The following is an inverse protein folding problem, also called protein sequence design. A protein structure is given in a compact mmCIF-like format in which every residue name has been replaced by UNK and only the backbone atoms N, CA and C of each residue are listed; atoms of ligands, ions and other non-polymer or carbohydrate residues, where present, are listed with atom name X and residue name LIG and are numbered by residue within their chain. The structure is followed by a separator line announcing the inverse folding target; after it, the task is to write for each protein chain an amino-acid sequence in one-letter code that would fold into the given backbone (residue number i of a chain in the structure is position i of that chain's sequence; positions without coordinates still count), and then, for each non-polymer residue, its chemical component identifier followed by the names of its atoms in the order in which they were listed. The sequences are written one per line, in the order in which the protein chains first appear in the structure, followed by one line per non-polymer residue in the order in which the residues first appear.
data_IF_214890587786
#
_entry.id   IF_214890587786
#
_cell.length_a   1.000
_cell.length_b   1.000
_cell.length_c   1.000
_cell.angle_alpha   90.00
_cell.angle_beta   90.00
_cell.angle_gamma   90.00
#
_symmetry.space_group_name_H-M   'P 1'
#
loop_
_entity.id
_entity.type
_entity.pdbx_description
1 polymer ?
#
# COMPACT_ATOMS: atom_id res chain seq x y z
N UNK A 1 16.74 1.37 -6.32
CA UNK A 1 17.42 -0.28 -7.16
C UNK A 1 16.93 -0.41 -9.02
N UNK A 2 15.37 -0.35 -9.19
CA UNK A 2 15.39 -0.32 -10.41
C UNK A 2 15.55 0.34 -11.64
N UNK A 3 15.48 1.76 -11.10
CA UNK A 3 16.36 3.14 -12.32
C UNK A 3 17.61 2.67 -12.47
N UNK A 4 18.41 2.33 -11.36
CA UNK A 4 19.85 1.86 -11.80
C UNK A 4 20.52 1.47 -12.27
N UNK A 5 19.55 -0.21 -12.44
CA UNK A 5 19.56 -1.23 -12.79
C UNK A 5 19.41 -0.57 -14.75
N UNK A 6 18.23 -0.24 -15.06
CA UNK A 6 17.79 0.47 -15.76
C UNK A 6 18.54 1.46 -16.98
N UNK A 7 19.26 2.09 -16.24
CA UNK A 7 20.40 3.36 -16.62
C UNK A 7 21.18 2.57 -17.06
N UNK A 8 21.81 1.46 -16.62
CA UNK A 8 23.14 0.54 -16.71
C UNK A 8 22.78 -0.14 -18.05
N UNK A 9 21.47 0.02 -18.16
CA UNK A 9 21.06 -0.79 -19.67
C UNK A 9 20.61 -2.25 -19.11
N UNK A 10 20.42 -2.47 -18.52
CA UNK A 10 19.68 -3.85 -18.11
C UNK A 10 18.09 -4.29 -17.95
N UNK A 11 17.85 -4.87 -18.75
CA UNK A 11 16.17 -5.45 -18.89
C UNK A 11 15.83 -5.27 -17.52
N UNK A 12 15.03 -4.09 -16.73
CA UNK A 12 14.41 -4.41 -15.59
C UNK A 12 12.49 -4.36 -16.09
N UNK A 13 11.91 -5.43 -15.68
CA UNK A 13 10.71 -5.38 -15.21
C UNK A 13 9.55 -3.95 -15.04
N UNK A 14 9.12 -3.80 -16.32
CA UNK A 14 8.46 -2.25 -16.41
C UNK A 14 9.47 -1.33 -16.19
N UNK A 15 10.20 -1.38 -16.54
CA UNK A 15 11.71 -0.24 -16.71
C UNK A 15 12.11 0.87 -15.54
N UNK A 16 12.60 1.46 -15.66
CA UNK A 16 13.24 2.54 -14.66
C UNK A 16 12.00 2.87 -13.46
N UNK A 17 10.62 2.91 -14.06
CA UNK A 17 9.33 3.65 -13.28
C UNK A 17 8.57 3.04 -13.06
N UNK A 18 9.09 1.58 -13.17
CA UNK A 18 7.71 0.68 -13.25
C UNK A 18 7.34 0.12 -11.82
N UNK A 19 8.03 0.40 -10.91
CA UNK A 19 7.57 0.18 -9.05
C UNK A 19 6.56 1.30 -9.18
N UNK A 20 6.73 2.52 -9.44
CA UNK A 20 6.16 4.40 -9.18
C UNK A 20 4.91 3.84 -10.13
N UNK A 21 4.60 3.20 -11.20
CA UNK A 21 3.92 3.33 -12.22
C UNK A 21 2.11 2.48 -11.52
N UNK A 22 3.12 1.28 -11.52
CA UNK A 22 2.32 0.03 -10.79
C UNK A 22 2.07 0.24 -9.34
N UNK A 23 2.65 1.00 -8.42
CA UNK A 23 1.86 1.22 -7.29
C UNK A 23 0.79 2.41 -7.28
N UNK A 24 1.06 3.27 -8.22
CA UNK A 24 0.36 4.64 -8.45
C UNK A 24 -0.88 3.95 -9.43
N UNK A 25 -0.65 2.71 -10.35
CA UNK A 25 -1.89 2.30 -11.25
C UNK A 25 -2.70 1.70 -10.46
N UNK A 26 -2.31 0.47 -9.62
CA UNK A 26 -2.76 -0.28 -8.37
C UNK A 26 -3.60 0.80 -7.26
N UNK A 27 -3.37 1.96 -6.61
CA UNK A 27 -4.36 2.90 -5.63
C UNK A 27 -5.24 3.34 -6.76
N UNK A 28 -5.02 3.90 -7.66
CA UNK A 28 -5.79 4.15 -8.49
C UNK A 28 -7.16 3.59 -9.06
N UNK A 29 -6.50 2.29 -9.34
CA UNK A 29 -7.45 1.26 -9.66
C UNK A 29 -8.39 0.75 -8.39
N UNK A 30 -7.78 0.82 -7.09
CA UNK A 30 -8.69 0.70 -5.85
C UNK A 30 -9.28 1.73 -5.54
N UNK A 31 -9.05 3.09 -5.81
CA UNK A 31 -9.94 4.19 -5.97
C UNK A 31 -10.97 4.01 -6.52
N UNK A 32 -10.91 4.03 -7.78
CA UNK A 32 -11.55 4.13 -8.71
C UNK A 32 -11.68 5.36 -9.17
N UNK A 33 -10.74 6.25 -9.05
CA UNK A 33 -10.14 7.37 -9.35
C UNK A 33 -8.40 7.53 -9.63
N UNK A 34 -8.53 8.67 -10.53
CA UNK A 34 -7.21 8.85 -11.39
C UNK A 34 -6.16 8.89 -10.66
N UNK A 35 -6.08 10.17 -8.91
CA UNK A 35 -5.24 10.52 -8.63
C UNK A 35 -5.43 10.41 -7.30
N UNK A 36 -5.67 9.71 -6.62
CA UNK A 36 -5.98 9.63 -5.23
C UNK A 36 -5.41 9.90 -4.22
N UNK A 37 -5.68 10.55 -3.19
CA UNK A 37 -4.60 10.81 -1.71
C UNK A 37 -4.79 9.65 -1.11
N UNK A 38 -3.41 9.52 -1.60
CA UNK A 38 -2.86 7.59 -0.39
C UNK A 38 -2.11 8.03 0.74
N UNK A 39 -2.73 6.89 1.85
CA UNK A 39 -2.23 6.83 2.77
C UNK A 39 -0.88 5.57 2.73
N UNK A 40 0.45 5.34 2.81
CA UNK A 40 1.05 4.71 2.93
C UNK A 40 1.35 4.23 4.84
N UNK A 41 0.20 3.34 5.35
CA UNK A 41 0.57 2.75 6.86
C UNK A 41 0.97 2.19 7.35
N UNK A 42 2.73 2.23 7.39
CA UNK A 42 3.20 1.30 7.97
C UNK A 42 3.54 1.02 9.63
N UNK A 43 3.34 -0.10 10.08
CA UNK A 43 3.14 -0.81 11.54
C UNK A 43 4.42 -0.56 11.99
N UNK A 44 4.75 -0.70 13.37
CA UNK A 44 5.97 -0.92 13.93
C UNK A 44 6.15 -2.51 13.68
N UNK A 45 6.08 -3.53 13.26
CA UNK A 45 6.29 -4.49 13.19
C UNK A 45 6.75 -4.72 11.74
N UNK A 46 6.63 -4.15 10.96
CA UNK A 46 6.78 -3.70 9.49
C UNK A 46 7.51 -2.27 9.32
N UNK A 47 8.11 -2.04 10.61
CA UNK A 47 9.48 -0.84 10.79
C UNK A 47 10.55 -0.95 10.25
N UNK A 48 10.94 -1.77 9.69
CA UNK A 48 12.39 -2.43 8.82
C UNK A 48 12.18 -1.72 7.68
N UNK A 49 10.88 -2.01 7.11
CA UNK A 49 10.53 -1.13 5.65
C UNK A 49 10.65 0.30 5.43
N UNK A 50 10.62 0.71 6.71
CA UNK A 50 10.09 2.51 6.90
C UNK A 50 10.84 3.47 5.79
N UNK A 51 11.64 3.11 5.52
CA UNK A 51 12.75 3.88 4.60
C UNK A 51 12.35 3.80 3.05
N UNK A 52 11.94 2.30 2.82
CA UNK A 52 11.40 2.06 1.51
C UNK A 52 10.03 3.09 0.93
N UNK A 53 9.23 2.69 2.36
CA UNK A 53 7.88 2.91 2.14
C UNK A 53 7.94 5.07 1.82
N UNK A 54 8.87 5.24 2.85
CA UNK A 54 9.43 6.90 3.21
C UNK A 54 9.41 7.64 1.39
N UNK A 55 10.55 6.65 0.83
CA UNK A 55 11.05 6.52 -0.12
C UNK A 55 10.13 6.23 -1.74
N UNK A 56 9.19 5.75 -1.74
CA UNK A 56 8.31 5.45 -2.42
C UNK A 56 7.20 6.31 -2.11
N UNK A 57 6.76 6.98 -0.98
CA UNK A 57 6.24 8.28 -1.08
C UNK A 57 6.40 9.13 -1.63
N UNK A 58 7.73 9.67 -1.41
CA UNK A 58 8.38 10.65 -2.01
C UNK A 58 8.84 10.86 -3.52
N UNK A 59 8.76 9.25 -3.72
CA UNK A 59 9.16 9.63 -5.64
C UNK A 59 8.19 9.60 -6.09
N UNK A 60 6.91 9.31 -5.36
CA UNK A 60 5.56 9.62 -5.93
C UNK A 60 5.11 11.03 -5.99
N UNK A 61 5.83 11.48 -4.60
CA UNK A 61 5.23 13.09 -4.77
C UNK A 61 5.77 13.65 -5.32
N UNK A 62 7.43 13.49 -6.08
CA UNK A 62 7.99 14.25 -6.72
C UNK A 62 7.64 14.20 -8.34
N UNK A 63 6.61 13.56 -8.73
CA UNK A 63 5.91 13.26 -9.85
C UNK A 63 4.85 13.33 -10.05
N UNK A 64 4.22 14.56 -8.62
CA UNK A 64 3.25 15.11 -8.44
C UNK A 64 1.98 14.68 -8.07
N UNK A 65 1.91 13.22 -7.34
CA UNK A 65 1.23 13.02 -6.48
C UNK A 65 0.93 12.58 -4.93
N UNK A 66 -0.34 12.72 -4.46
CA UNK A 66 -0.74 12.88 -3.48
C UNK A 66 -0.55 11.38 -2.30
N UNK A 67 0.78 11.19 -2.03
CA UNK A 67 1.19 9.89 -1.45
C UNK A 67 1.85 10.06 -0.46
N UNK A 68 1.45 9.54 1.08
CA UNK A 68 2.48 9.84 2.53
C UNK A 68 2.49 8.57 3.06
N UNK A 69 3.77 8.28 3.18
CA UNK A 69 3.86 6.87 4.58
C UNK A 69 4.02 7.78 5.74
N UNK A 70 3.45 6.97 6.53
CA UNK A 70 3.00 6.96 8.33
C UNK A 70 2.67 5.89 9.11
N UNK A 71 3.37 6.56 10.47
CA UNK A 71 2.56 5.38 11.40
C UNK A 71 1.52 5.55 11.42
N UNK A 72 0.50 4.27 11.96
CA UNK A 72 -0.57 4.09 12.59
C UNK A 72 -1.25 5.59 13.68
N UNK A 73 -0.16 5.62 14.54
CA UNK A 73 -0.42 7.10 15.46
C UNK A 73 -0.54 8.29 14.66
N UNK A 74 -0.26 8.49 13.39
CA UNK A 74 -0.41 9.94 12.79
C UNK A 74 -1.88 10.01 12.17
N UNK A 75 -2.44 8.58 11.79
CA UNK A 75 -3.87 8.59 11.14
C UNK A 75 -4.94 9.44 12.48
N UNK A 76 -5.36 10.34 11.49
CA UNK A 76 -6.87 10.99 12.41
C UNK A 76 -7.75 10.83 11.75
N UNK A 77 -8.88 10.77 12.60
CA UNK A 77 -9.82 10.56 12.35
C UNK A 77 -10.73 11.32 12.64
N UNK A 78 -12.01 11.68 12.07
CA UNK A 78 -12.96 12.69 11.96
C UNK A 78 -14.30 12.58 10.93
N UNK A 79 -15.48 12.75 11.22
CA UNK A 79 -16.95 12.04 10.19
C UNK A 79 -16.77 12.20 9.22
N UNK A 80 -15.67 13.19 8.67
CA UNK A 80 -15.53 13.13 6.75
C UNK A 80 -14.85 12.29 6.53
N UNK A 81 -14.17 11.62 7.24
CA UNK A 81 -13.14 10.23 6.97
C UNK A 81 -11.60 10.16 7.80
N UNK A 82 -10.64 9.74 7.29
CA UNK A 82 -9.42 9.57 8.26
C UNK A 82 -8.40 10.81 7.17
N UNK A 83 -7.63 11.31 8.02
CA UNK A 83 -6.70 12.63 7.48
C UNK A 83 -5.20 11.94 8.43
N UNK A 84 -4.24 12.06 7.52
CA UNK A 84 -3.10 12.41 7.49
C UNK A 84 -2.09 13.64 7.64
N UNK A 85 -0.74 13.66 8.49
CA UNK A 85 -0.20 15.16 8.24
C UNK A 85 0.38 14.97 6.54
N UNK A 86 0.19 15.89 5.83
CA UNK A 86 0.74 16.42 4.58
C UNK A 86 2.05 17.16 4.25
N UNK A 87 2.77 17.33 5.77
CA UNK A 87 4.42 17.85 5.53
C UNK A 87 4.62 16.76 6.57
N UNK A 88 5.94 16.11 5.59
CA UNK A 88 7.37 15.20 5.70
C UNK A 88 6.54 13.56 6.22
N UNK A 89 7.07 12.99 5.17
CA UNK A 89 7.35 11.77 6.12
C UNK A 89 8.52 11.42 5.98
N UNK A 90 8.57 11.28 7.68
CA UNK A 90 10.42 11.77 8.34
C UNK A 90 10.91 10.70 7.58
N UNK A 91 12.68 10.95 6.66
CA UNK A 91 13.74 9.55 6.37
C UNK A 91 13.52 9.16 7.90
N UNK A 92 14.24 8.07 7.75
CA UNK A 92 14.69 7.14 8.73
C UNK A 92 15.44 8.09 9.86
N UNK A 93 16.28 9.14 9.31
CA UNK A 93 16.83 10.05 10.01
C UNK A 93 16.77 11.48 10.38
N UNK A 94 15.64 11.62 10.04
CA UNK A 94 14.64 12.95 10.37
C UNK A 94 14.07 13.01 11.65
N UNK A 95 14.80 13.93 12.38
CA UNK A 95 13.88 13.64 13.94
C UNK A 95 12.14 13.89 13.67
N UNK A 96 12.13 13.61 14.57
CA UNK A 96 10.19 13.17 14.66
C UNK A 96 9.99 14.45 14.65
N UNK A 97 8.80 15.24 14.19
CA UNK A 97 8.49 16.49 13.84
C UNK A 97 7.71 16.77 15.38
N UNK A 98 8.43 18.11 15.73
CA UNK A 98 8.08 18.18 17.61
C UNK A 98 7.24 19.17 17.41
N UNK A 99 6.90 19.69 16.41
CA UNK A 99 5.77 20.58 16.47
C UNK A 99 4.23 19.98 15.38
N UNK A 100 2.71 20.25 16.08
CA UNK A 100 1.95 19.42 15.86
C UNK A 100 0.84 19.99 15.12
N UNK A 101 1.32 21.08 14.04
CA UNK A 101 0.70 21.65 13.40
C UNK A 101 0.78 21.85 12.03
N UNK A 102 1.14 20.65 11.55
CA UNK A 102 1.10 20.40 10.14
C UNK A 102 0.31 19.82 9.82
N UNK A 103 -0.44 20.84 8.29
CA UNK A 103 -1.54 20.88 7.85
C UNK A 103 -1.97 19.34 7.51
N UNK A 104 -3.02 19.43 7.72
CA UNK A 104 -3.61 17.49 7.38
C UNK A 104 -4.32 17.37 6.10
N UNK A 105 -4.34 16.48 5.77
CA UNK A 105 -5.20 16.12 4.31
C UNK A 105 -5.84 14.86 4.54
N UNK A 106 -7.09 15.24 3.71
CA UNK A 106 -8.00 14.00 4.10
C UNK A 106 -6.95 12.64 2.82
N UNK A 107 -7.59 11.23 3.23
CA UNK A 107 -7.11 10.46 2.19
C UNK A 107 -7.81 9.64 2.16
N UNK A 108 -8.19 9.57 0.54
CA UNK A 108 -8.55 8.78 -0.32
C UNK A 108 -8.99 6.70 -0.27
N UNK A 109 -7.82 7.37 0.26
CA UNK A 109 -6.76 4.90 -0.39
C UNK A 109 -5.89 5.12 1.47
N UNK A 110 -5.76 4.29 1.88
CA UNK A 110 -4.58 3.49 3.14
C UNK A 110 -4.09 2.28 2.23
N UNK A 111 -3.23 2.27 1.97
CA UNK A 111 -2.42 1.29 1.54
C UNK A 111 -1.51 1.16 2.58
N UNK A 112 -2.39 -0.26 2.91
CA UNK A 112 -2.04 -1.06 4.16
C UNK A 112 -0.63 -1.88 4.32
N UNK A 113 0.64 -1.25 5.10
CA UNK A 113 2.14 -2.13 5.23
C UNK A 113 2.03 -2.43 6.23
N UNK A 114 1.06 -3.45 6.89
CA UNK A 114 0.61 -4.08 8.23
C UNK A 114 -0.29 -5.38 8.07
N UNK A 115 -0.09 -6.62 8.72
CA UNK A 115 -0.19 -7.86 8.61
C UNK A 115 -1.44 -8.06 9.63
N UNK A 116 -2.66 -8.52 8.84
CA UNK A 116 -3.65 -8.84 9.96
C UNK A 116 -3.71 -9.92 10.59
N UNK A 117 -2.89 -10.85 10.69
CA UNK A 117 -2.59 -11.35 12.44
C UNK A 117 -1.88 -10.68 13.13
N UNK A 118 -1.25 -9.64 12.96
CA UNK A 118 -1.03 -8.24 14.11
C UNK A 118 -1.43 -7.19 14.17
N UNK A 119 -2.58 -7.54 13.75
CA UNK A 119 -3.65 -5.98 13.67
C UNK A 119 -3.80 -5.76 15.42
N UNK A 120 -3.70 -6.40 16.44
CA UNK A 120 -4.22 -5.97 17.70
C UNK A 120 -3.11 -5.00 18.28
N UNK A 121 -1.91 -4.88 17.75
CA UNK A 121 -0.78 -4.32 17.67
C UNK A 121 -0.52 -2.77 17.14
N UNK A 122 -1.64 -2.70 15.98
CA UNK A 122 -1.50 -1.78 15.05
C UNK A 122 -2.63 -0.71 15.45
N UNK A 123 -1.74 0.17 16.40
CA UNK A 123 -3.25 1.38 16.92
C UNK A 123 -4.03 1.90 15.89
N UNK A 124 -4.95 2.16 16.63
CA UNK A 124 -6.67 2.90 15.46
C UNK A 124 -6.68 2.04 14.39
N UNK A 125 -6.37 1.21 14.54
CA UNK A 125 -6.96 -0.31 13.44
C UNK A 125 -8.48 -0.28 13.31
N UNK A 126 -9.29 -0.41 14.63
CA UNK A 126 -10.87 -0.05 14.43
C UNK A 126 -11.08 0.84 13.74
N UNK A 127 -10.76 2.22 13.83
CA UNK A 127 -11.02 3.24 13.07
C UNK A 127 -10.80 3.44 12.33
N UNK A 128 -9.93 2.55 11.44
CA UNK A 128 -9.15 2.59 10.20
C UNK A 128 -10.12 1.54 8.88
N UNK A 129 -10.34 0.73 9.81
CA UNK A 129 -11.21 -0.22 8.94
C UNK A 129 -12.86 0.48 9.45
N UNK A 130 -13.50 0.84 10.92
CA UNK A 130 -14.73 1.69 10.58
C UNK A 130 -15.13 2.63 9.34
N UNK A 131 -14.09 3.35 8.73
CA UNK A 131 -13.97 4.47 8.44
C UNK A 131 -14.14 3.89 6.66
N UNK A 132 -13.04 2.38 6.07
CA UNK A 132 -13.76 1.72 5.28
C UNK A 132 -15.26 1.50 5.04
N UNK A 133 -15.28 0.74 6.24
CA UNK A 133 -16.95 -0.06 6.28
C UNK A 133 -17.62 1.20 5.96
N UNK A 134 -17.20 2.20 6.32
CA UNK A 134 -18.71 3.60 5.97
C UNK A 134 -18.34 4.25 4.56
N UNK A 135 -17.10 3.44 3.90
CA UNK A 135 -17.26 3.39 2.25
C UNK A 135 -16.01 5.50 2.61
N UNK A 136 -15.54 5.65 3.37
CA UNK A 136 -14.93 7.02 3.69
C UNK A 136 -13.32 6.90 3.29
N UNK A 137 -12.64 5.84 2.98
CA UNK A 137 -11.40 5.24 2.94
C UNK A 137 -11.55 4.18 2.00
N UNK A 138 -10.41 3.82 0.98
CA UNK A 138 -10.40 2.57 0.42
C UNK A 138 -9.54 1.85 1.25
N UNK A 139 -9.46 0.72 1.61
CA UNK A 139 -8.30 0.02 1.96
C UNK A 139 -7.29 -0.80 1.03
N UNK A 140 -6.27 -0.90 0.76
CA UNK A 140 -5.79 -2.29 0.01
C UNK A 140 -4.24 -2.24 0.76
N UNK A 141 -3.85 -3.52 0.64
CA UNK A 141 -4.65 -4.77 0.14
C UNK A 141 -5.65 -5.29 0.46
N UNK A 142 -6.96 -5.59 0.55
CA UNK A 142 -7.98 -5.99 1.25
C UNK A 142 -7.80 -6.72 2.72
N UNK A 143 -8.95 -6.09 3.90
CA UNK A 143 -8.66 -6.52 4.75
C UNK A 143 -9.26 -8.18 4.96
N UNK A 144 -8.22 -9.20 4.24
CA UNK A 144 -8.81 -10.74 4.44
C UNK A 144 -7.46 -11.58 4.55
N UNK A 145 -7.49 -12.27 5.35
CA UNK A 145 -6.16 -13.15 5.89
C UNK A 145 -5.94 -14.22 5.38
N UNK A 146 -6.49 -14.65 4.70
CA UNK A 146 -6.12 -15.90 3.94
C UNK A 146 -5.69 -15.93 2.81
N UNK A 147 -5.53 -14.41 1.93
CA UNK A 147 -4.97 -14.29 0.75
C UNK A 147 -3.40 -13.79 1.75
N UNK A 148 -2.99 -13.74 3.00
CA UNK A 148 -1.42 -13.61 3.16
C UNK A 148 -1.00 -15.16 3.42
N UNK A 149 -1.72 -15.85 3.48
CA UNK A 149 -0.86 -16.89 3.92
C UNK A 149 -0.09 -17.52 2.84
N UNK A 150 1.12 -17.87 2.86
CA UNK A 150 2.17 -18.49 1.82
C UNK A 150 1.80 -20.03 1.67
N UNK A 151 0.61 -20.52 2.14
CA UNK A 151 0.48 -21.80 1.89
C UNK A 151 -1.08 -21.68 0.58
N UNK A 152 -1.35 -20.88 0.78
CA UNK A 152 -2.71 -20.40 -0.52
C UNK A 152 -1.80 -19.94 -1.54
N UNK A 153 -0.71 -19.61 -1.87
CA UNK A 153 0.47 -19.16 -3.35
C UNK A 153 1.21 -20.83 -3.62
N UNK A 154 1.77 -21.43 -2.66
CA UNK A 154 1.37 -23.18 -2.97
C UNK A 154 0.71 -23.67 -3.54
N UNK A 155 -0.62 -23.51 -3.09
CA UNK A 155 -1.60 -24.09 -3.48
C UNK A 155 -2.22 -23.94 -4.98
N UNK A 156 -2.01 -22.61 -4.84
CA UNK A 156 -2.04 -21.69 -6.35
C UNK A 156 -0.88 -22.25 -7.49
N UNK A 157 -0.20 -22.63 -7.49
CA UNK A 157 0.76 -22.54 -7.97
C UNK A 157 0.84 -24.17 -8.19
N UNK A 158 0.00 -25.24 -7.19
CA UNK A 158 0.02 -26.54 -7.17
C UNK A 158 -0.40 -27.45 -8.40
N UNK A 159 0.65 -27.59 -9.01
CA UNK A 159 0.14 -28.91 -10.56
C UNK A 159 -1.64 -29.39 -10.33
N UNK A 160 -1.22 -30.56 -9.35
CA UNK A 160 -2.47 -31.01 -9.22
C UNK A 160 -3.96 -30.20 -9.03
N UNK A 161 -3.97 -28.69 -8.74
CA UNK A 161 -4.74 -28.15 -8.36
C UNK A 161 -5.20 -27.58 -9.68
N UNK A 162 -4.33 -27.37 -10.89
CA UNK A 162 -4.19 -26.54 -12.04
C UNK A 162 -5.58 -26.22 -12.76
N UNK A 163 -5.76 -27.50 -12.95
CA UNK A 163 -7.24 -28.01 -13.99
C UNK A 163 -8.78 -27.45 -13.07
N UNK A 164 -8.63 -27.44 -11.48
CA UNK A 164 -9.35 -27.10 -10.37
C UNK A 164 -9.69 -25.38 -10.65
N UNK A 165 -8.41 -24.82 -10.67
CA UNK A 165 -8.30 -23.40 -10.70
C UNK A 165 -8.95 -22.46 -11.60
N UNK A 166 -8.42 -23.30 -12.86
CA UNK A 166 -8.94 -23.29 -14.95
C UNK A 166 -10.21 -23.39 -14.72
N UNK A 167 -11.21 -23.84 -14.01
CA UNK A 167 -12.84 -23.68 -14.10
C UNK A 167 -13.28 -22.87 -13.00
N UNK A 168 -13.12 -22.76 -11.40
CA UNK A 168 -13.22 -21.84 -10.90
C UNK A 168 -13.26 -20.47 -11.38
N UNK A 169 -11.78 -20.03 -12.08
CA UNK A 169 -11.01 -18.44 -12.21
C UNK A 169 -11.76 -17.95 -13.57
N UNK A 170 -12.05 -17.23 -14.11
CA UNK A 170 -12.03 -16.43 -15.35
C UNK A 170 -10.69 -16.25 -16.03
N UNK A 171 -10.30 -17.13 -17.41
CA UNK A 171 -9.18 -17.41 -17.85
C UNK A 171 -8.38 -16.21 -18.06
N UNK A 172 -8.61 -14.90 -18.07
CA UNK A 172 -7.69 -13.48 -17.92
C UNK A 172 -7.29 -13.49 -16.71
N UNK A 173 -8.00 -13.56 -15.28
CA UNK A 173 -7.25 -13.42 -13.73
C UNK A 173 -6.77 -14.66 -13.88
N UNK A 174 -7.27 -16.09 -14.12
CA UNK A 174 -5.80 -17.22 -13.93
C UNK A 174 -4.36 -17.00 -14.67
N UNK A 175 -4.72 -16.41 -15.30
CA UNK A 175 -3.20 -16.25 -16.46
C UNK A 175 -2.47 -15.20 -15.83
N UNK A 176 -3.05 -13.99 -15.10
CA UNK A 176 -2.37 -12.64 -14.61
C UNK A 176 -2.10 -13.64 -12.70
N UNK A 177 -3.03 -14.33 -12.37
CA UNK A 177 -2.42 -14.73 -11.16
C UNK A 177 -1.18 -15.63 -10.97
N UNK A 178 -1.05 -16.60 -12.09
CA UNK A 178 0.03 -17.14 -11.91
C UNK A 178 1.40 -16.74 -12.90
N UNK A 179 1.01 -15.38 -13.55
CA UNK A 179 2.36 -14.74 -13.51
C UNK A 179 3.21 -13.84 -12.48
N UNK A 180 2.74 -14.03 -11.48
CA UNK A 180 3.66 -13.81 -10.12
C UNK A 180 3.76 -14.85 -9.44
#
# INVERSE_FOLDING_TARGET
MGALYASLGDQVLGGEDGMINGFLGMVASAAGAPDPVTAIVVSDESGDYWDEMAWLAQACRDRGHQVFAVRPQDVSFSEDGLKVPAGVTPGPRDPEPTDQTLPTIQVSVVYRFFELYDIKNVPKWELMLYAAKKQKVVITPPIKSYLEEKLTFALMHHPALARYWSSEMTSPVFERVKAI
#
